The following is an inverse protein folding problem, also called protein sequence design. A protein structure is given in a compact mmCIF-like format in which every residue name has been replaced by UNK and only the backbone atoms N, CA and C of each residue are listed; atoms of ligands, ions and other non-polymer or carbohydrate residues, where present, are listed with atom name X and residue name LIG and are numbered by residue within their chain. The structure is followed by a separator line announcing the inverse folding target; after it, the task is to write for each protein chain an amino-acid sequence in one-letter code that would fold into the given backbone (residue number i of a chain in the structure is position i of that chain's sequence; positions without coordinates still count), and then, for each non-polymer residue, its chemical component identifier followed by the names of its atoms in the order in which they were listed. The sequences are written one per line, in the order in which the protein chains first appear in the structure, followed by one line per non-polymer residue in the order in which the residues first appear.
data_IF_800485785014
#
_entry.id   IF_800485785014
#
_cell.length_a   1.000
_cell.length_b   1.000
_cell.length_c   1.000
_cell.angle_alpha   90.00
_cell.angle_beta   90.00
_cell.angle_gamma   90.00
#
_symmetry.space_group_name_H-M   'P 1'
#
loop_
_entity.id
_entity.type
_entity.pdbx_description
1 polymer ?
#
# COMPACT_ATOMS: atom_id res chain seq x y z
N UNK A 1 -4.74 26.91 10.55
CA UNK A 1 -3.55 26.01 10.77
C UNK A 1 -4.01 25.16 9.69
N UNK A 2 -2.97 24.53 8.61
CA UNK A 2 -2.42 23.70 8.07
C UNK A 2 -1.89 22.59 7.93
N UNK A 3 -2.47 21.27 6.99
CA UNK A 3 -1.53 19.96 7.75
C UNK A 3 -0.79 19.75 6.81
N UNK A 4 0.73 19.25 7.11
CA UNK A 4 1.64 18.89 6.57
C UNK A 4 0.87 17.57 5.25
N UNK A 5 2.23 17.30 4.52
CA UNK A 5 1.93 16.29 3.11
C UNK A 5 1.96 14.97 3.95
N UNK A 6 2.19 14.28 5.61
CA UNK A 6 2.42 13.15 5.85
C UNK A 6 1.22 13.36 6.54
N UNK A 7 1.04 14.51 7.62
CA UNK A 7 -0.02 14.26 8.25
C UNK A 7 -1.36 14.07 7.49
N UNK A 8 -1.68 14.74 5.96
CA UNK A 8 -2.56 14.72 5.31
C UNK A 8 -2.62 13.13 4.59
N UNK A 9 -1.26 12.20 4.57
CA UNK A 9 -1.96 11.23 4.34
C UNK A 9 -2.18 10.14 5.70
N UNK A 10 -1.91 10.11 6.20
CA UNK A 10 -2.25 9.40 7.69
C UNK A 10 -3.53 10.07 8.21
N UNK A 11 -4.12 10.92 7.96
CA UNK A 11 -5.47 11.74 8.06
C UNK A 11 -6.06 10.65 7.03
N UNK A 12 -6.06 10.77 5.90
CA UNK A 12 -6.35 10.12 4.63
C UNK A 12 -6.32 8.67 4.71
N UNK A 13 -5.79 8.16 5.36
CA UNK A 13 -5.37 6.28 5.82
C UNK A 13 -6.52 6.02 6.65
N UNK A 14 -6.58 7.49 7.94
CA UNK A 14 -7.50 7.01 8.93
C UNK A 14 -9.04 7.30 8.31
N UNK A 15 -9.12 8.05 7.30
CA UNK A 15 -10.52 8.45 6.62
C UNK A 15 -11.35 7.33 6.11
N UNK A 16 -10.35 6.76 5.16
CA UNK A 16 -10.81 5.88 4.40
C UNK A 16 -10.73 4.57 5.21
N UNK A 17 -9.66 4.32 5.86
CA UNK A 17 -10.09 3.07 6.21
C UNK A 17 -10.78 2.57 7.95
N UNK A 18 -11.21 4.02 8.34
CA UNK A 18 -12.17 3.89 9.62
C UNK A 18 -11.93 3.47 10.65
N UNK A 19 -10.85 2.67 10.96
CA UNK A 19 -9.66 2.18 11.68
C UNK A 19 -7.83 1.88 11.10
N UNK A 20 -7.36 1.95 11.77
CA UNK A 20 -6.08 1.94 11.36
C UNK A 20 -4.96 1.05 12.87
N UNK A 21 -4.12 0.72 12.66
CA UNK A 21 -3.05 0.30 13.96
C UNK A 21 -2.41 1.83 13.84
N UNK A 22 -1.89 1.69 15.70
CA UNK A 22 -1.01 2.66 15.52
C UNK A 22 -0.22 2.24 15.02
N UNK A 23 1.02 1.70 15.41
CA UNK A 23 1.68 0.60 15.47
C UNK A 23 2.18 0.36 13.46
N UNK A 24 1.04 -0.32 12.62
CA UNK A 24 1.29 -0.28 11.67
C UNK A 24 1.22 1.28 10.79
N UNK A 25 0.53 2.02 10.94
CA UNK A 25 0.89 3.53 10.68
C UNK A 25 2.66 3.65 10.63
N UNK A 26 2.90 3.83 11.79
CA UNK A 26 4.10 4.40 12.33
C UNK A 26 4.90 3.36 11.40
N UNK A 27 4.84 2.22 11.37
CA UNK A 27 5.98 1.52 9.99
C UNK A 27 5.95 1.85 8.78
N UNK A 28 4.60 2.08 8.72
CA UNK A 28 4.39 2.56 6.81
C UNK A 28 4.84 4.10 6.45
N UNK A 29 4.91 4.67 7.71
CA UNK A 29 5.07 5.82 7.48
C UNK A 29 6.66 6.14 7.76
N UNK A 30 7.25 5.83 8.79
CA UNK A 30 8.61 5.66 9.37
C UNK A 30 9.14 6.46 10.54
N UNK A 31 7.84 6.65 11.44
CA UNK A 31 8.01 7.80 11.93
C UNK A 31 7.25 7.26 13.65
N UNK A 32 7.96 7.59 14.86
CA UNK A 32 7.54 7.27 16.09
C UNK A 32 6.53 8.65 16.72
N UNK A 33 6.21 9.24 16.27
CA UNK A 33 5.40 10.49 17.26
C UNK A 33 4.39 10.37 16.72
N UNK A 34 2.71 9.54 16.59
CA UNK A 34 1.98 9.40 16.11
C UNK A 34 0.81 10.24 17.10
N UNK A 35 1.19 10.44 18.47
CA UNK A 35 -0.03 11.32 19.28
C UNK A 35 0.61 12.63 19.31
N UNK A 36 1.14 13.14 18.84
CA UNK A 36 1.60 14.77 18.52
C UNK A 36 0.99 14.58 17.04
N UNK A 37 1.20 14.25 16.43
CA UNK A 37 0.48 14.69 14.46
C UNK A 37 -0.99 14.31 15.14
N UNK A 38 -1.78 13.12 15.63
CA UNK A 38 -3.10 13.26 15.93
C UNK A 38 -3.68 13.95 16.39
N UNK A 39 -3.17 14.73 17.56
CA UNK A 39 -3.55 16.16 18.20
C UNK A 39 -3.38 16.89 17.22
N UNK A 40 -2.47 17.26 16.53
CA UNK A 40 -2.62 18.40 15.35
C UNK A 40 -3.55 18.08 14.66
N UNK A 41 -3.77 16.94 14.14
CA UNK A 41 -4.78 16.55 13.03
C UNK A 41 -6.17 17.10 13.51
N UNK A 42 -6.10 16.27 14.49
CA UNK A 42 -7.92 16.45 15.84
C UNK A 42 -8.21 18.33 15.52
N UNK A 43 -6.84 19.01 16.17
CA UNK A 43 -7.57 20.66 16.20
C UNK A 43 -7.42 20.96 14.63
N UNK A 44 -6.66 20.35 13.47
CA UNK A 44 -7.32 20.56 12.09
C UNK A 44 -8.68 20.49 12.09
N UNK A 45 -9.05 18.98 12.08
CA UNK A 45 -10.33 18.64 12.15
C UNK A 45 -11.45 19.63 12.80
N UNK A 46 -11.67 19.50 14.12
CA UNK A 46 -12.31 20.23 14.76
C UNK A 46 -12.03 22.20 13.98
N UNK A 47 -11.49 22.42 13.68
CA UNK A 47 -11.65 23.93 13.24
C UNK A 47 -12.10 24.20 11.75
N UNK A 48 -12.47 22.50 11.05
CA UNK A 48 -13.28 22.11 10.15
C UNK A 48 -14.59 21.98 10.68
N UNK A 49 -15.15 21.75 11.37
CA UNK A 49 -16.22 21.23 11.70
C UNK A 49 -16.49 19.65 11.29
N UNK A 50 -15.27 19.04 11.19
CA UNK A 50 -15.47 17.46 10.91
C UNK A 50 -15.36 16.95 12.25
N UNK A 51 -15.48 15.79 12.33
CA UNK A 51 -15.46 15.17 13.66
C UNK A 51 -14.25 14.73 14.05
N UNK A 52 -14.06 13.92 15.44
CA UNK A 52 -12.31 13.89 15.66
C UNK A 52 -12.16 12.68 15.32
N UNK A 53 -10.68 12.01 15.24
CA UNK A 53 -9.82 10.96 15.11
C UNK A 53 -10.25 10.63 16.95
N UNK A 54 -10.40 9.27 17.12
CA UNK A 54 -10.45 9.10 18.50
C UNK A 54 -9.06 7.92 18.21
N UNK A 55 -8.58 8.00 19.88
CA UNK A 55 -7.80 6.81 19.94
C UNK A 55 -8.00 5.93 20.96
N UNK A 56 -7.25 4.63 20.99
CA UNK A 56 -7.48 3.43 22.19
C UNK A 56 -5.53 3.29 22.17
N UNK A 57 -5.26 2.81 22.80
CA UNK A 57 -3.90 1.92 23.35
C UNK A 57 -3.05 1.82 21.83
N UNK A 58 -4.00 0.85 20.72
CA UNK A 58 -3.34 0.31 19.90
C UNK A 58 -3.81 0.66 18.72
N UNK A 59 -5.30 1.44 18.68
CA UNK A 59 -5.93 2.11 17.70
C UNK A 59 -6.44 3.38 17.26
N UNK A 60 -6.27 3.68 16.15
CA UNK A 60 -6.91 5.32 15.63
C UNK A 60 -8.29 4.88 14.94
N UNK A 61 -9.61 5.70 14.99
CA UNK A 61 -10.39 5.56 13.95
C UNK A 61 -10.97 7.05 14.22
N UNK A 62 -12.10 6.82 13.66
CA UNK A 62 -13.39 7.78 12.87
C UNK A 62 -14.32 7.78 12.25
N UNK A 63 -15.05 7.90 12.98
CA UNK A 63 -16.73 7.72 12.76
C UNK A 63 -17.62 9.17 11.56
N UNK A 64 -16.79 9.77 11.59
CA UNK A 64 -17.67 10.96 11.02
C UNK A 64 -17.67 10.79 9.61
N UNK A 65 -18.08 12.03 9.06
CA UNK A 65 -18.03 11.82 8.03
C UNK A 65 -17.25 13.00 7.45
N UNK A 66 -16.57 13.20 6.38
CA UNK A 66 -15.94 14.27 5.67
C UNK A 66 -15.64 14.52 3.95
N UNK A 67 -16.09 15.63 3.75
CA UNK A 67 -16.03 16.69 2.42
C UNK A 67 -14.63 16.22 1.74
N UNK A 68 -14.32 16.17 0.58
CA UNK A 68 -13.03 16.43 -0.18
C UNK A 68 -12.46 17.97 0.01
N UNK A 69 -13.63 18.69 0.29
CA UNK A 69 -12.65 19.97 0.38
C UNK A 69 -11.92 19.95 1.42
N UNK A 70 -12.42 19.05 2.52
CA UNK A 70 -11.14 19.26 3.96
C UNK A 70 -9.49 19.34 3.58
N UNK A 71 -9.37 18.75 2.25
CA UNK A 71 -7.96 18.49 1.52
C UNK A 71 -7.53 19.46 0.69
N UNK A 72 -8.49 20.57 0.45
CA UNK A 72 -7.84 21.85 -0.21
C UNK A 72 -6.48 22.70 0.98
N UNK A 73 -5.71 22.20 0.50
CA UNK A 73 -4.87 22.63 1.77
C UNK A 73 -4.09 24.41 0.52
N UNK A 74 -3.62 25.43 1.58
CA UNK A 74 -3.58 26.72 1.18
C UNK A 74 -2.03 26.11 1.17
N UNK A 75 -1.78 26.43 -0.24
CA UNK A 75 0.09 25.66 -0.38
C UNK A 75 0.93 26.54 -0.17
N UNK A 76 0.85 27.36 0.59
CA UNK A 76 2.03 28.74 0.91
C UNK A 76 2.65 28.82 2.02
N UNK A 77 1.91 28.47 2.80
CA UNK A 77 2.83 28.24 4.19
C UNK A 77 3.74 27.10 4.80
N UNK A 78 3.75 26.40 4.21
CA UNK A 78 4.03 24.94 5.21
C UNK A 78 5.79 25.00 4.86
N UNK A 79 6.24 25.46 5.83
CA UNK A 79 7.65 24.90 6.67
C UNK A 79 7.55 23.14 6.30
N UNK A 80 8.07 22.69 5.13
CA UNK A 80 8.80 21.07 4.98
C UNK A 80 9.09 20.88 6.35
N UNK A 81 8.07 20.15 7.15
CA UNK A 81 8.54 19.54 7.88
C UNK A 81 9.31 18.22 7.85
N UNK A 82 10.42 17.68 9.17
CA UNK A 82 11.14 16.61 8.93
C UNK A 82 10.72 15.65 8.36
N UNK A 83 9.54 15.05 8.34
CA UNK A 83 8.99 14.23 8.11
C UNK A 83 9.32 13.62 6.35
N UNK A 84 8.56 14.88 5.72
CA UNK A 84 8.92 14.95 4.31
C UNK A 84 10.47 15.58 3.43
N UNK A 85 11.12 16.11 4.50
CA UNK A 85 12.61 15.89 4.08
C UNK A 85 13.54 15.26 4.66
N UNK A 86 13.06 14.18 5.46
CA UNK A 86 13.64 12.86 5.15
C UNK A 86 13.41 12.10 4.13
N UNK A 87 11.86 11.76 3.34
CA UNK A 87 11.48 11.15 2.17
C UNK A 87 12.15 11.71 1.32
N UNK A 88 12.50 12.78 0.90
CA UNK A 88 13.56 13.55 -0.02
C UNK A 88 14.78 13.55 -0.06
N UNK A 89 15.14 13.31 1.52
CA UNK A 89 16.87 13.37 1.12
C UNK A 89 17.10 12.03 1.06
N UNK A 90 16.18 10.72 1.24
CA UNK A 90 15.94 8.96 0.87
C UNK A 90 16.03 9.04 -0.75
N UNK A 91 15.02 9.65 -1.04
CA UNK A 91 14.78 9.81 -2.41
C UNK A 91 16.23 9.72 -3.41
N UNK A 92 16.85 11.09 -2.58
CA UNK A 92 18.72 11.70 -3.02
C UNK A 92 19.06 10.77 -2.61
N UNK A 93 19.27 9.92 -1.54
CA UNK A 93 20.32 8.95 -1.19
C UNK A 93 20.58 7.54 -1.70
N UNK A 94 18.89 7.44 -2.63
CA UNK A 94 18.73 6.06 -3.12
C UNK A 94 19.09 6.17 -4.40
N UNK A 95 17.88 7.13 -5.34
CA UNK A 95 18.23 7.57 -6.69
C UNK A 95 18.92 8.55 -7.30
N UNK A 96 19.54 9.39 -6.49
CA UNK A 96 20.34 10.42 -6.67
C UNK A 96 22.23 9.49 -7.90
N UNK A 97 22.80 10.23 -8.23
CA UNK A 97 23.94 10.16 -8.93
C UNK A 97 24.89 10.39 -8.23
N UNK A 98 24.72 11.64 -7.43
CA UNK A 98 25.85 11.99 -6.26
C UNK A 98 25.58 12.72 -5.06
N UNK A 99 26.36 12.59 -4.04
CA UNK A 99 25.60 12.64 -2.58
C UNK A 99 24.75 13.74 -2.62
N UNK A 100 24.23 13.86 -1.39
CA UNK A 100 23.03 14.78 -1.27
C UNK A 100 23.97 16.31 -0.98
N UNK A 101 23.89 17.40 -1.49
CA UNK A 101 24.40 18.51 -1.60
C UNK A 101 23.74 19.35 -0.28
N UNK A 102 23.58 19.25 0.69
CA UNK A 102 22.52 19.64 2.09
C UNK A 102 22.49 21.61 1.63
N UNK A 103 23.42 22.27 0.86
CA UNK A 103 23.16 23.72 0.33
C UNK A 103 22.53 23.38 -0.44
N UNK A 104 22.87 22.96 -1.68
CA UNK A 104 21.67 23.10 -2.71
C UNK A 104 20.50 22.75 -2.16
N UNK A 105 19.96 21.71 -1.92
CA UNK A 105 19.22 21.18 -0.55
C UNK A 105 18.35 22.01 -0.43
N UNK A 106 18.85 22.95 0.48
CA UNK A 106 18.35 23.65 1.59
C UNK A 106 17.81 25.23 0.42
N UNK A 107 18.56 25.37 -0.11
CA UNK A 107 18.52 26.18 -1.67
C UNK A 107 17.06 26.46 -1.93
N UNK A 108 17.18 24.79 -2.14
CA UNK A 108 15.76 23.98 -3.42
C UNK A 108 14.53 24.58 -2.43
N UNK A 109 14.55 24.41 -1.11
CA UNK A 109 13.34 23.84 0.03
C UNK A 109 12.93 25.23 0.55
N UNK A 110 13.70 26.35 -0.03
CA UNK A 110 13.48 28.06 0.22
C UNK A 110 13.55 28.42 2.05
N UNK A 111 14.38 28.09 2.30
CA UNK A 111 14.89 28.17 3.84
C UNK A 111 15.90 28.79 4.65
N UNK A 112 16.00 29.69 5.25
CA UNK A 112 17.14 30.20 5.89
C UNK A 112 18.15 29.63 6.62
N UNK A 113 19.15 30.06 6.90
CA UNK A 113 20.50 29.45 7.17
C UNK A 113 20.16 27.97 8.32
N UNK A 114 19.01 28.50 8.92
CA UNK A 114 19.11 27.77 10.53
C UNK A 114 18.47 25.66 9.97
N UNK A 115 18.34 25.73 8.58
CA UNK A 115 17.74 24.87 8.26
C UNK A 115 19.08 23.80 8.33
N UNK A 116 20.22 24.16 7.76
CA UNK A 116 20.61 23.10 7.11
C UNK A 116 21.34 21.83 8.31
N UNK A 117 21.72 22.33 9.65
CA UNK A 117 21.69 21.62 10.93
C UNK A 117 20.84 20.39 10.93
N UNK A 118 19.07 21.02 10.59
CA UNK A 118 18.77 19.87 10.65
C UNK A 118 18.46 19.06 9.18
N UNK A 119 18.54 19.43 8.20
CA UNK A 119 19.28 18.56 6.72
C UNK A 119 19.79 17.38 7.32
N UNK A 120 21.34 17.80 8.21
CA UNK A 120 22.00 17.35 8.17
C UNK A 120 21.43 16.21 9.74
N UNK A 121 20.96 16.26 10.39
CA UNK A 121 20.27 15.43 11.78
C UNK A 121 19.46 14.41 10.83
N UNK A 122 18.76 15.35 9.99
CA UNK A 122 17.45 14.04 9.22
C UNK A 122 18.73 12.72 8.23
N UNK A 123 19.75 13.57 7.47
CA UNK A 123 20.69 12.79 6.75
C UNK A 123 21.43 11.45 7.87
N UNK A 124 21.68 12.22 9.03
CA UNK A 124 22.02 11.38 9.54
C UNK A 124 21.01 10.19 10.27
N UNK A 125 19.60 10.06 10.76
CA UNK A 125 19.02 9.33 11.08
C UNK A 125 18.72 8.46 9.77
N UNK A 126 18.88 8.68 8.46
CA UNK A 126 18.09 8.07 7.26
C UNK A 126 19.66 6.90 6.99
N UNK A 127 20.77 7.51 7.30
CA UNK A 127 21.82 6.85 7.38
C UNK A 127 21.77 5.43 8.76
N UNK A 128 21.35 5.88 9.54
CA UNK A 128 21.35 4.94 10.82
C UNK A 128 20.11 3.78 10.26
N UNK A 129 19.45 4.00 9.22
CA UNK A 129 18.25 3.04 8.84
C UNK A 129 19.25 2.08 8.05
N UNK A 130 19.91 2.32 7.24
CA UNK A 130 20.84 1.09 6.40
C UNK A 130 22.38 1.00 7.19
N UNK A 131 22.51 1.21 8.46
CA UNK A 131 23.86 0.61 9.53
C UNK A 131 24.83 1.74 8.64
N UNK A 132 24.51 2.76 7.98
CA UNK A 132 25.89 3.27 7.67
C UNK A 132 26.30 4.51 8.36
N UNK A 133 27.53 4.62 9.17
CA UNK A 133 27.88 6.29 9.95
C UNK A 133 28.10 7.02 8.81
N UNK A 134 27.62 7.98 9.44
CA UNK A 134 27.81 9.45 8.68
C UNK A 134 29.17 9.90 8.25
N UNK A 135 30.62 9.48 8.59
CA UNK A 135 31.15 9.82 8.37
C UNK A 135 31.83 8.76 7.35
N UNK A 136 31.84 7.60 7.21
CA UNK A 136 31.83 6.55 6.74
C UNK A 136 30.68 7.29 4.74
N UNK A 137 29.79 7.89 5.02
CA UNK A 137 29.19 8.88 3.97
C UNK A 137 29.92 9.74 3.38
N UNK A 138 30.48 10.29 4.12
CA UNK A 138 31.21 11.74 3.86
C UNK A 138 32.60 11.19 3.31
N UNK A 139 33.35 10.58 3.49
CA UNK A 139 34.06 9.96 3.05
C UNK A 139 34.62 8.93 1.96
N UNK A 140 33.42 8.19 1.99
CA UNK A 140 33.43 7.33 0.43
C UNK A 140 33.15 8.17 -0.66
N UNK A 141 33.74 8.31 -1.66
CA UNK A 141 33.07 8.58 -2.90
C UNK A 141 31.83 8.27 -3.80
N UNK A 142 31.91 7.28 -3.58
CA UNK A 142 31.25 5.92 -4.17
C UNK A 142 29.91 5.00 -3.60
N UNK A 143 28.66 6.22 -3.55
CA UNK A 143 27.31 5.86 -2.42
C UNK A 143 26.94 4.22 -3.43
N UNK A 144 27.46 3.36 -4.27
CA UNK A 144 26.84 1.78 -4.60
C UNK A 144 27.80 1.40 -3.74
N UNK A 145 29.30 1.87 -4.09
CA UNK A 145 29.88 0.81 -2.87
C UNK A 145 29.98 0.62 -1.19
N UNK A 146 29.28 2.37 -1.00
CA UNK A 146 28.60 2.38 0.58
C UNK A 146 27.47 1.17 0.91
N UNK A 147 26.69 1.01 -0.13
CA UNK A 147 25.57 0.36 0.50
C UNK A 147 25.76 -1.32 -0.07
N UNK A 148 27.12 -1.65 -1.08
CA UNK A 148 27.44 -3.19 -1.15
C UNK A 148 27.75 -3.29 -0.14
N UNK A 149 28.70 -2.75 0.62
CA UNK A 149 29.40 -3.02 1.84
C UNK A 149 28.73 -3.48 3.11
N UNK A 150 26.98 -3.04 3.01
CA UNK A 150 26.30 -3.33 3.88
C UNK A 150 25.89 -4.03 3.85
N UNK A 151 26.50 -4.94 2.50
CA UNK A 151 25.52 -6.40 2.15
C UNK A 151 23.80 -5.74 1.65
N UNK A 152 24.03 -5.15 0.91
CA UNK A 152 22.27 -4.38 0.21
C UNK A 152 22.85 -4.47 -1.24
N UNK A 153 21.72 -5.27 -1.69
CA UNK A 153 22.15 -5.08 -3.37
C UNK A 153 21.02 -3.81 -3.62
N UNK A 154 21.82 -2.59 -4.23
CA UNK A 154 21.19 -1.29 -4.51
C UNK A 154 20.51 -1.51 -5.46
N UNK A 155 20.51 -2.04 -6.77
CA UNK A 155 19.51 -2.37 -7.44
C UNK A 155 18.36 -2.78 -7.24
N UNK A 156 18.20 -3.89 -6.26
CA UNK A 156 16.79 -4.04 -5.81
C UNK A 156 16.38 -3.25 -4.99
N UNK A 157 17.10 -2.17 -3.95
CA UNK A 157 16.62 -1.55 -3.01
C UNK A 157 15.75 0.04 -4.27
N UNK A 158 16.95 0.12 -4.90
CA UNK A 158 16.36 1.26 -6.00
C UNK A 158 14.88 1.47 -6.39
N UNK A 159 14.92 -0.23 -6.90
CA UNK A 159 13.57 -0.97 -7.56
C UNK A 159 12.20 -0.56 -6.74
N UNK A 160 12.53 -1.26 -5.66
CA UNK A 160 11.47 -1.19 -4.42
C UNK A 160 11.31 -0.30 -4.14
N UNK A 161 11.77 0.73 -3.65
CA UNK A 161 11.90 2.49 -2.73
C UNK A 161 10.66 3.22 -3.97
N UNK A 162 11.56 3.21 -5.44
CA UNK A 162 11.12 4.08 -6.36
C UNK A 162 9.45 3.32 -6.54
N UNK A 163 9.19 2.12 -6.43
CA UNK A 163 7.89 1.26 -6.84
C UNK A 163 6.83 1.94 -5.53
N UNK A 164 7.64 1.90 -4.62
CA UNK A 164 6.66 2.37 -3.36
C UNK A 164 6.51 3.63 -3.05
N UNK A 165 6.94 4.62 -3.71
CA UNK A 165 7.19 5.36 -3.70
C UNK A 165 6.27 6.46 -4.47
N UNK A 166 6.13 5.88 -5.92
CA UNK A 166 5.09 5.74 -7.38
C UNK A 166 4.14 5.52 -7.04
N UNK A 167 3.79 3.85 -6.21
CA UNK A 167 2.46 3.70 -5.26
C UNK A 167 1.71 4.61 -4.31
N UNK A 168 2.44 5.02 -3.56
CA UNK A 168 2.07 5.65 -2.64
C UNK A 168 1.39 7.36 -2.83
N UNK A 169 2.45 8.00 -3.72
CA UNK A 169 2.11 9.29 -4.19
C UNK A 169 1.39 9.18 -5.36
N UNK A 170 1.46 8.43 -6.56
CA UNK A 170 0.69 8.23 -7.71
C UNK A 170 -0.72 7.94 -7.41
N UNK A 171 -1.18 6.56 -6.74
CA UNK A 171 -2.47 6.09 -6.43
C UNK A 171 -3.14 7.15 -5.47
N UNK A 172 -3.11 8.59 -5.03
CA UNK A 172 -3.96 8.99 -4.13
C UNK A 172 -5.43 9.10 -5.12
N UNK A 173 -6.08 9.27 -4.52
CA UNK A 173 -7.52 9.58 -5.05
C UNK A 173 -8.06 10.68 -4.93
N UNK A 174 -7.42 11.77 -5.65
CA UNK A 174 -7.31 13.36 -5.44
C UNK A 174 -7.97 13.58 -7.54
N UNK A 175 -9.28 14.05 -7.21
CA UNK A 175 -9.44 14.84 -8.36
C UNK A 175 -8.37 16.03 -8.26
N UNK A 176 -7.74 16.28 -9.22
CA UNK A 176 -7.80 17.34 -10.58
C UNK A 176 -7.29 18.38 -9.40
N UNK A 177 -6.37 18.81 -8.58
CA UNK A 177 -5.42 19.63 -7.96
C UNK A 177 -4.16 19.09 -7.50
N UNK A 178 -3.11 18.79 -8.11
CA UNK A 178 -2.01 18.92 -7.45
C UNK A 178 -1.53 19.97 -6.27
N UNK A 179 -1.31 19.52 -5.38
CA UNK A 179 -0.69 20.40 -4.37
C UNK A 179 0.47 20.66 -4.60
N UNK A 180 1.18 22.13 -3.85
CA UNK A 180 2.17 22.86 -4.37
C UNK A 180 3.28 21.85 -3.62
N UNK A 181 3.10 20.85 -2.24
CA UNK A 181 3.96 19.64 -2.24
C UNK A 181 3.90 18.55 -2.99
N UNK A 182 2.93 18.01 -3.38
CA UNK A 182 3.24 16.64 -4.44
C UNK A 182 3.82 17.41 -5.70
N UNK A 183 3.58 18.68 -6.38
CA UNK A 183 4.43 19.26 -7.36
C UNK A 183 5.48 19.55 -7.16
N UNK A 184 6.29 19.74 -6.09
CA UNK A 184 7.78 19.81 -5.62
C UNK A 184 8.30 18.70 -5.36
N UNK A 185 7.65 17.74 -4.86
CA UNK A 185 7.82 16.14 -4.89
C UNK A 185 8.12 15.74 -5.88
N UNK A 186 7.52 15.72 -6.99
CA UNK A 186 7.96 15.13 -8.76
C UNK A 186 8.38 16.20 -9.24
N UNK A 187 8.66 17.11 -8.99
CA UNK A 187 10.27 17.97 -9.05
C UNK A 187 11.10 17.18 -9.43
N UNK A 188 11.28 17.51 -7.67
CA UNK A 188 12.84 16.38 -7.29
C UNK A 188 12.94 15.39 -8.05
N UNK A 189 11.96 14.33 -8.05
CA UNK A 189 11.92 13.10 -8.24
C UNK A 189 12.37 12.97 -10.03
N UNK A 190 11.66 13.80 -10.58
CA UNK A 190 12.04 14.60 -12.10
C UNK A 190 13.28 14.49 -12.23
N UNK A 191 13.82 15.74 -11.60
CA UNK A 191 15.48 16.09 -11.67
C UNK A 191 16.44 14.62 -11.46
N UNK A 192 16.21 14.01 -9.97
CA UNK A 192 17.11 13.40 -9.98
C UNK A 192 17.00 11.91 -10.74
N UNK A 193 15.94 11.59 -11.39
CA UNK A 193 15.77 10.86 -12.35
C UNK A 193 15.88 11.05 -13.98
N UNK A 194 16.17 12.30 -13.96
CA UNK A 194 16.40 13.38 -15.33
C UNK A 194 15.04 13.29 -16.42
N UNK A 195 14.23 12.35 -16.09
CA UNK A 195 12.71 12.34 -16.60
C UNK A 195 11.50 13.02 -16.48
N UNK A 196 11.09 13.73 -17.59
CA UNK A 196 10.37 15.22 -17.14
C UNK A 196 8.70 14.54 -16.62
N UNK A 197 8.58 13.71 -17.43
CA UNK A 197 7.15 13.44 -17.67
C UNK A 197 6.34 11.94 -16.95
N UNK A 198 6.92 11.68 -15.77
CA UNK A 198 6.33 10.91 -15.24
C UNK A 198 5.02 10.30 -14.97
N UNK A 199 4.46 11.28 -14.65
CA UNK A 199 2.89 11.42 -14.85
C UNK A 199 2.22 11.14 -16.54
N UNK A 200 2.80 11.74 -17.45
CA UNK A 200 2.42 11.18 -18.59
C UNK A 200 2.95 9.67 -19.25
N UNK A 201 3.87 9.64 -18.73
CA UNK A 201 4.51 8.48 -18.82
C UNK A 201 3.25 7.01 -17.97
N UNK A 202 3.12 7.00 -16.78
CA UNK A 202 2.33 6.31 -16.26
C UNK A 202 1.01 6.33 -16.52
N UNK A 203 0.32 7.59 -17.11
CA UNK A 203 -0.84 7.97 -18.08
C UNK A 203 -0.92 6.94 -18.92
N UNK A 204 0.03 7.06 -19.69
CA UNK A 204 0.03 6.13 -21.19
C UNK A 204 0.20 4.51 -20.95
N UNK A 205 1.33 4.13 -19.97
CA UNK A 205 1.30 2.79 -19.72
C UNK A 205 0.09 2.04 -19.23
N UNK A 206 -0.57 3.02 -18.16
CA UNK A 206 -1.44 2.44 -17.77
C UNK A 206 -2.95 2.04 -18.61
N UNK A 207 -3.00 2.69 -19.23
CA UNK A 207 -4.19 2.87 -20.37
C UNK A 207 -4.09 1.73 -21.48
N UNK A 208 -2.57 1.40 -21.77
CA UNK A 208 -1.84 0.78 -22.25
C UNK A 208 -2.13 -0.79 -22.13
N UNK A 209 -1.84 -0.84 -20.28
CA UNK A 209 -2.01 -2.32 -19.74
C UNK A 209 -3.22 -2.29 -19.67
N UNK A 210 -4.53 -1.52 -19.42
CA UNK A 210 -5.68 -2.16 -19.26
C UNK A 210 -6.53 -2.60 -20.57
N UNK A 211 -5.63 -1.74 -21.75
CA UNK A 211 -6.30 -2.14 -22.90
C UNK A 211 -5.95 -3.31 -23.46
N UNK A 212 -4.47 -3.74 -23.45
CA UNK A 212 -3.97 -4.65 -24.34
C UNK A 212 -3.31 -5.80 -23.34
N UNK A 213 -3.28 -5.68 -22.19
CA UNK A 213 -2.38 -6.63 -21.19
C UNK A 213 -3.51 -7.43 -20.03
N UNK A 214 -3.20 -8.13 -19.64
CA UNK A 214 -3.59 -9.24 -18.66
C UNK A 214 -3.14 -8.96 -17.03
N UNK A 215 -2.67 -7.82 -17.35
CA UNK A 215 -1.56 -7.06 -15.82
C UNK A 215 -2.60 -6.19 -15.44
N UNK A 216 -3.36 -6.62 -14.23
CA UNK A 216 -4.31 -6.58 -13.57
C UNK A 216 -4.02 -5.87 -11.87
N UNK A 217 -2.97 -6.43 -11.34
CA UNK A 217 -2.74 -5.86 -10.11
C UNK A 217 -1.94 -4.70 -9.85
N UNK A 218 -2.57 -3.49 -8.66
CA UNK A 218 -1.42 -2.14 -9.16
C UNK A 218 -0.23 -2.27 -8.88
N UNK A 219 0.79 -3.43 -7.78
CA UNK A 219 1.63 -3.98 -7.57
C UNK A 219 2.52 -4.23 -8.62
N UNK A 220 1.99 -5.13 -9.42
CA UNK A 220 2.41 -5.25 -10.71
C UNK A 220 2.85 -4.53 -11.85
N UNK A 221 1.52 -3.16 -12.29
CA UNK A 221 1.34 -2.16 -12.69
C UNK A 221 2.68 -1.18 -12.70
N UNK A 222 2.73 -1.14 -11.16
CA UNK A 222 3.77 -0.07 -10.36
C UNK A 222 5.20 -0.79 -10.35
N UNK A 223 5.39 -2.08 -10.38
CA UNK A 223 6.28 -2.41 -11.13
C UNK A 223 7.15 -2.25 -12.49
N UNK A 224 6.12 -2.57 -13.30
CA UNK A 224 6.70 -2.67 -14.86
C UNK A 224 6.60 -0.84 -14.82
N UNK A 225 5.88 -0.26 -14.41
CA UNK A 225 6.44 1.52 -14.61
C UNK A 225 7.78 1.79 -14.16
N UNK A 226 7.88 1.50 -12.38
CA UNK A 226 9.65 1.42 -12.32
C UNK A 226 10.77 0.86 -12.79
N UNK A 227 10.04 -0.21 -13.62
CA UNK A 227 11.17 -0.91 -14.36
C UNK A 227 11.55 -0.04 -15.81
N UNK A 228 10.52 0.26 -16.34
CA UNK A 228 10.35 1.36 -17.37
C UNK A 228 10.84 2.81 -16.83
N UNK A 229 10.55 3.32 -16.43
CA UNK A 229 11.73 4.76 -15.55
C UNK A 229 12.81 4.52 -14.91
N UNK A 230 13.35 3.57 -14.76
CA UNK A 230 14.81 3.41 -14.62
C UNK A 230 15.90 2.69 -15.43
N UNK A 231 15.25 1.84 -16.94
CA UNK A 231 16.11 1.36 -17.61
C UNK A 231 15.69 2.06 -19.35
N UNK A 232 14.65 3.11 -19.48
CA UNK A 232 14.13 3.68 -20.66
C UNK A 232 15.28 4.56 -21.27
N UNK A 233 16.61 4.77 -20.63
CA UNK A 233 17.71 5.31 -21.43
C UNK A 233 18.93 4.78 -21.08
N UNK A 234 18.56 3.09 -20.90
CA UNK A 234 20.25 2.46 -20.90
C UNK A 234 20.23 2.23 -22.35
N UNK A 235 21.34 2.73 -22.75
CA UNK A 235 22.18 2.51 -24.25
C UNK A 235 22.95 1.52 -24.71
N UNK A 236 23.92 0.51 -23.63
CA UNK A 236 24.64 -0.23 -23.92
C UNK A 236 23.84 -1.44 -24.27
N UNK A 237 24.54 -2.32 -25.10
CA UNK A 237 24.67 -3.37 -25.77
C UNK A 237 24.15 -3.56 -27.23
N UNK A 238 24.99 -4.62 -28.25
CA UNK A 238 25.13 -4.72 -29.34
C UNK A 238 23.68 -6.37 -28.86
N UNK A 239 22.51 -5.91 -29.54
CA UNK A 239 21.52 -6.54 -29.60
C UNK A 239 21.27 -7.49 -31.12
N UNK A 240 21.00 -8.45 -31.45
CA UNK A 240 20.36 -9.13 -32.96
C UNK A 240 19.32 -9.12 -32.93
N UNK A 241 18.51 -9.13 -31.93
CA UNK A 241 16.39 -9.40 -32.31
C UNK A 241 15.78 -7.86 -31.81
N UNK A 242 15.58 -7.46 -33.25
CA UNK A 242 14.32 -6.59 -33.04
C UNK A 242 13.10 -6.75 -33.00
N UNK A 243 12.00 -6.23 -32.23
CA UNK A 243 10.52 -6.41 -32.88
C UNK A 243 10.09 -5.48 -33.46
N UNK A 244 9.91 -6.27 -34.63
CA UNK A 244 9.13 -5.22 -35.74
C UNK A 244 7.52 -5.02 -35.68
N UNK A 245 7.51 -3.91 -35.99
CA UNK A 245 6.14 -3.01 -36.24
C UNK A 245 4.82 -4.20 -36.84
N UNK A 246 3.91 -4.87 -36.37
CA UNK A 246 2.71 -5.39 -36.96
C UNK A 246 1.68 -5.23 -36.60
N UNK A 247 0.63 -4.91 -37.20
CA UNK A 247 -0.79 -4.59 -36.39
C UNK A 247 -1.00 -5.22 -35.01
N UNK A 248 -1.04 -6.06 -34.66
CA UNK A 248 -0.84 -6.89 -33.10
C UNK A 248 -0.36 -5.87 -32.23
N UNK A 249 1.02 -5.33 -32.46
CA UNK A 249 1.54 -4.14 -31.38
C UNK A 249 1.67 -3.14 -31.59
N UNK A 250 0.63 -2.32 -33.12
CA UNK A 250 0.71 -1.42 -33.39
C UNK A 250 0.71 0.23 -32.04
N UNK A 251 -0.24 -0.32 -31.59
CA UNK A 251 -0.28 0.63 -30.39
C UNK A 251 0.79 0.50 -28.93
N UNK A 252 0.99 -0.36 -29.38
CA UNK A 252 2.76 -0.49 -28.15
C UNK A 252 3.90 0.81 -28.90
N UNK A 253 4.14 0.15 -30.11
CA UNK A 253 4.44 1.28 -31.35
C UNK A 253 4.05 2.81 -30.75
N UNK A 254 2.59 3.16 -31.07
CA UNK A 254 1.87 4.31 -30.39
C UNK A 254 2.47 4.84 -29.57
N UNK A 255 2.42 3.99 -28.31
CA UNK A 255 2.17 4.78 -26.48
C UNK A 255 3.89 4.90 -26.67
N UNK A 256 5.09 4.31 -27.52
CA UNK A 256 6.09 4.36 -27.30
C UNK A 256 7.03 5.73 -27.96
N UNK A 257 6.23 6.08 -28.98
CA UNK A 257 6.23 7.27 -29.88
C UNK A 257 5.95 8.09 -29.08
N UNK A 258 4.78 8.12 -28.38
CA UNK A 258 4.10 8.97 -27.69
C UNK A 258 5.04 9.74 -26.52
N UNK A 259 5.55 8.52 -25.36
CA UNK A 259 6.43 8.87 -24.69
C UNK A 259 8.08 9.46 -25.34
N UNK A 260 8.27 8.69 -26.22
CA UNK A 260 9.84 9.13 -26.89
C UNK A 260 9.96 10.47 -27.18
N UNK A 261 8.71 11.39 -27.83
CA UNK A 261 8.51 12.50 -28.59
C UNK A 261 8.67 13.01 -27.51
N UNK A 262 7.45 13.12 -26.56
CA UNK A 262 7.09 14.04 -25.14
C UNK A 262 8.74 13.89 -24.19
N UNK A 263 9.47 12.89 -24.12
CA UNK A 263 10.58 12.91 -23.06
C UNK A 263 11.85 13.55 -23.98
N UNK A 264 11.84 13.57 -25.82
CA UNK A 264 12.86 14.35 -26.19
C UNK A 264 13.79 13.22 -26.32
N UNK A 265 13.69 11.86 -26.06
CA UNK A 265 14.36 10.68 -25.91
C UNK A 265 14.23 9.60 -26.75
N UNK A 266 15.58 9.01 -27.36
CA UNK A 266 15.76 8.05 -28.00
C UNK A 266 15.57 6.57 -27.42
N UNK A 267 14.42 5.96 -27.59
CA UNK A 267 14.18 4.64 -26.52
C UNK A 267 14.96 3.72 -27.52
N UNK A 268 16.01 3.08 -26.30
CA UNK A 268 16.41 1.55 -27.42
C UNK A 268 15.56 0.78 -27.84
N UNK A 269 16.11 -0.15 -28.74
CA UNK A 269 15.38 -1.01 -29.26
C UNK A 269 15.17 -2.92 -28.69
N UNK A 270 16.69 -3.09 -28.04
CA UNK A 270 16.12 -3.76 -27.17
C UNK A 270 15.73 -3.12 -25.97
N UNK A 271 15.45 -2.61 -25.41
CA UNK A 271 14.76 -2.03 -24.38
C UNK A 271 12.73 -2.29 -25.07
N UNK A 272 13.37 -1.61 -25.74
CA UNK A 272 11.51 -1.60 -26.33
C UNK A 272 11.28 -3.37 -26.60
N UNK A 273 12.44 -4.17 -26.81
CA UNK A 273 11.85 -5.86 -27.33
C UNK A 273 11.66 -6.26 -26.08
N UNK A 274 12.56 -6.18 -25.14
CA UNK A 274 12.28 -6.72 -23.46
C UNK A 274 11.06 -5.74 -22.59
N UNK A 275 10.56 -4.91 -23.04
CA UNK A 275 9.53 -4.18 -22.17
C UNK A 275 8.42 -4.66 -23.02
N UNK A 276 8.15 -4.80 -24.11
CA UNK A 276 7.27 -5.50 -24.80
C UNK A 276 6.91 -7.17 -24.08
N UNK A 277 8.02 -8.19 -24.46
CA UNK A 277 7.99 -9.01 -23.49
C UNK A 277 7.52 -8.87 -22.19
N UNK A 278 7.88 -8.34 -21.56
CA UNK A 278 7.47 -7.86 -20.34
C UNK A 278 5.55 -7.58 -20.00
N UNK A 279 5.37 -6.80 -20.70
CA UNK A 279 3.91 -6.49 -20.61
C UNK A 279 3.10 -7.71 -21.56
N UNK A 280 3.67 -8.72 -22.35
CA UNK A 280 2.91 -9.39 -23.19
C UNK A 280 3.42 -10.59 -22.43
N UNK A 281 2.99 -11.14 -21.29
CA UNK A 281 3.26 -12.43 -20.52
C UNK A 281 1.93 -13.36 -20.36
N UNK A 282 2.28 -14.75 -20.62
CA UNK A 282 1.05 -15.34 -21.29
C UNK A 282 -0.35 -15.08 -20.71
N UNK A 283 -1.47 -14.73 -21.50
CA UNK A 283 -3.00 -14.74 -21.19
C UNK A 283 -3.68 -16.02 -20.28
N UNK A 284 -3.93 -15.23 -19.38
CA UNK A 284 -5.38 -16.13 -18.51
C UNK A 284 -6.49 -15.14 -18.00
N UNK A 285 -7.79 -15.69 -17.57
CA UNK A 285 -8.72 -14.70 -17.58
C UNK A 285 -9.07 -14.90 -16.28
N UNK A 286 -9.04 -13.85 -15.45
CA UNK A 286 -8.89 -13.48 -13.66
C UNK A 286 -10.31 -13.48 -13.43
N UNK A 287 -11.65 -12.96 -14.53
CA UNK A 287 -12.77 -12.75 -14.60
C UNK A 287 -13.63 -14.84 -13.85
N UNK A 288 -12.74 -15.64 -14.58
CA UNK A 288 -12.93 -16.84 -14.91
C UNK A 288 -12.84 -17.27 -12.91
N UNK A 289 -11.39 -16.97 -12.63
CA UNK A 289 -10.85 -17.14 -11.67
C UNK A 289 -11.95 -16.91 -10.19
N UNK A 290 -12.35 -15.62 -10.25
CA UNK A 290 -13.44 -14.62 -9.80
C UNK A 290 -14.79 -15.09 -9.72
N UNK A 291 -15.01 -16.09 -10.91
CA UNK A 291 -16.44 -16.41 -10.69
C UNK A 291 -16.25 -17.88 -10.31
N UNK A 292 -15.25 -18.60 -10.65
CA UNK A 292 -15.60 -20.01 -9.56
C UNK A 292 -15.64 -20.16 -8.45
N UNK A 293 -14.75 -18.55 -7.81
CA UNK A 293 -14.84 -18.02 -6.33
C UNK A 293 -16.48 -18.04 -5.75
N UNK A 294 -16.69 -17.13 -6.95
CA UNK A 294 -18.32 -16.81 -6.28
C UNK A 294 -19.23 -17.30 -5.89
N UNK A 295 -18.94 -18.41 -7.51
CA UNK A 295 -20.16 -20.25 -7.11
C UNK A 295 -19.98 -20.65 -5.78
N UNK A 296 -18.60 -20.79 -5.66
CA UNK A 296 -18.26 -21.94 -4.34
C UNK A 296 -18.91 -20.98 -2.92
N UNK A 297 -18.87 -19.71 -2.78
CA UNK A 297 -19.34 -19.03 -1.80
C UNK A 297 -21.21 -19.14 -2.23
N UNK A 298 -21.67 -19.22 -2.76
CA UNK A 298 -23.18 -18.95 -3.23
C UNK A 298 -23.35 -20.70 -2.55
N UNK A 299 -23.10 -21.52 -2.96
CA UNK A 299 -23.25 -22.73 -2.96
C UNK A 299 -23.26 -22.89 -1.30
N UNK A 300 -22.12 -22.60 -0.70
CA UNK A 300 -22.06 -22.73 0.96
C UNK A 300 -23.21 -22.18 1.79
N UNK A 301 -23.61 -21.42 1.04
CA UNK A 301 -24.77 -20.68 1.45
C UNK A 301 -26.03 -20.97 1.67
N UNK A 302 -26.04 -21.99 0.35
CA UNK A 302 -27.19 -22.44 0.30
C UNK A 302 -27.14 -23.73 0.97
N UNK A 303 -25.76 -24.20 1.16
CA UNK A 303 -26.06 -25.22 2.27
C UNK A 303 -26.56 -25.18 3.32
N UNK A 304 -25.94 -23.94 3.92
CA UNK A 304 -26.27 -23.37 5.35
C UNK A 304 -27.95 -23.34 5.21
N UNK A 305 -28.40 -22.49 4.59
CA UNK A 305 -29.91 -22.34 4.34
C UNK A 305 -31.21 -23.08 4.13
N UNK A 306 -30.46 -23.61 3.16
CA UNK A 306 -31.32 -25.17 2.94
C UNK A 306 -31.44 -26.13 4.03
N UNK A 307 -31.64 -26.62 5.43
CA UNK A 307 -31.27 -27.17 6.27
C UNK A 307 -31.24 -28.82 6.03
N UNK A 308 -30.20 -28.98 5.36
CA UNK A 308 -29.57 -30.40 4.81
C UNK A 308 -28.24 -30.71 5.64
N UNK A 309 -28.86 -31.18 7.03
CA UNK A 309 -27.91 -31.72 7.73
C UNK A 309 -26.96 -32.45 7.01
N UNK A 310 -25.76 -31.94 7.31
CA UNK A 310 -24.09 -32.81 6.63
C UNK A 310 -24.47 -33.95 6.89
N UNK A 311 -24.57 -34.94 6.42
CA UNK A 311 -25.10 -36.57 6.87
C UNK A 311 -23.86 -37.23 7.55
N UNK A 312 -24.19 -37.34 8.92
CA UNK A 312 -23.80 -37.70 9.60
C UNK A 312 -22.62 -39.06 8.63
N UNK A 313 -21.50 -39.23 8.57
CA UNK A 313 -21.09 -40.26 8.66
C UNK A 313 -19.72 -40.43 9.40
N UNK A 314 -19.74 -40.58 10.36
CA UNK A 314 -18.42 -41.79 10.96
C UNK A 314 -17.31 -41.10 11.70
N UNK A 315 -18.01 -40.97 13.13
CA UNK A 315 -16.96 -40.89 14.20
C UNK A 315 -16.15 -39.92 14.67
N UNK A 316 -16.39 -38.97 15.19
CA UNK A 316 -15.54 -38.51 16.48
C UNK A 316 -15.22 -37.40 16.46
N UNK A 317 -15.58 -36.61 16.01
CA UNK A 317 -14.90 -35.33 15.88
C UNK A 317 -15.94 -34.40 16.41
N UNK A 318 -15.72 -33.53 17.91
CA UNK A 318 -17.02 -32.00 17.53
C UNK A 318 -16.21 -31.23 16.84
N UNK A 319 -17.43 -30.50 15.90
CA UNK A 319 -17.21 -29.52 15.06
C UNK A 319 -16.90 -28.43 15.54
N UNK A 320 -15.84 -28.11 16.48
CA UNK A 320 -15.05 -27.53 16.82
C UNK A 320 -14.39 -26.33 15.75
N UNK A 321 -14.16 -24.92 15.60
CA UNK A 321 -13.27 -24.25 14.65
C UNK A 321 -12.26 -23.89 15.06
N UNK A 322 -11.06 -23.99 14.77
CA UNK A 322 -9.38 -23.66 15.47
C UNK A 322 -9.56 -22.05 15.02
N UNK A 323 -9.39 -21.31 16.63
CA UNK A 323 -9.36 -20.29 16.73
C UNK A 323 -7.43 -20.26 17.59
N UNK A 324 -6.95 -19.01 16.82
CA UNK A 324 -5.80 -18.52 17.40
C UNK A 324 -6.09 -17.76 18.38
N UNK A 325 -6.08 -18.04 19.85
CA UNK A 325 -6.09 -16.82 20.76
C UNK A 325 -4.89 -16.87 21.28
N UNK A 326 -4.47 -15.40 21.62
CA UNK A 326 -2.92 -15.08 22.08
C UNK A 326 -3.94 -14.86 23.25
N UNK A 327 -2.85 -15.46 24.65
CA UNK A 327 -3.87 -15.03 25.88
C UNK A 327 -3.46 -13.16 26.14
N UNK A 328 -4.74 -12.56 26.49
CA UNK A 328 -4.48 -11.13 26.02
C UNK A 328 -3.22 -10.52 27.29
N UNK A 329 -2.99 -11.40 28.13
CA UNK A 329 -2.28 -10.82 29.25
C UNK A 329 -0.85 -10.50 29.70
N UNK A 330 -0.08 -11.23 28.39
CA UNK A 330 1.40 -11.52 28.18
C UNK A 330 1.77 -10.83 27.38
N UNK A 331 1.56 -10.88 26.30
CA UNK A 331 2.32 -10.72 24.69
C UNK A 331 2.30 -9.23 24.55
N UNK A 332 3.69 -8.41 25.28
CA UNK A 332 4.62 -7.86 24.86
C UNK A 332 4.82 -8.12 23.32
N UNK A 333 4.00 -7.53 22.16
CA UNK A 333 4.22 -7.94 20.55
C UNK A 333 5.56 -7.04 20.04
N UNK A 334 5.74 -6.16 21.02
CA UNK A 334 7.54 -5.72 20.17
C UNK A 334 8.70 -6.91 20.77
N UNK A 335 8.08 -7.84 21.14
CA UNK A 335 9.26 -9.26 21.13
C UNK A 335 9.69 -9.94 20.45
N UNK A 336 10.86 -10.19 19.39
CA UNK A 336 11.06 -10.23 18.15
C UNK A 336 11.17 -11.95 18.31
N UNK A 337 10.81 -12.59 19.50
CA UNK A 337 10.47 -13.83 19.53
C UNK A 337 9.01 -14.34 19.82
N UNK A 338 8.03 -14.21 18.44
CA UNK A 338 6.83 -14.60 18.87
C UNK A 338 6.97 -16.53 18.30
N UNK A 339 8.09 -16.79 18.13
CA UNK A 339 8.79 -17.95 17.66
C UNK A 339 8.63 -19.04 18.98
N UNK A 340 8.76 -18.41 20.23
CA UNK A 340 8.97 -19.13 21.29
C UNK A 340 7.15 -18.96 22.11
N UNK A 341 6.60 -17.92 22.20
CA UNK A 341 5.49 -17.86 22.70
C UNK A 341 4.50 -18.85 22.09
N UNK A 342 3.78 -19.99 22.57
CA UNK A 342 2.85 -20.80 22.59
C UNK A 342 1.65 -20.05 22.37
N UNK A 343 1.22 -20.07 20.85
CA UNK A 343 -0.02 -20.08 20.28
C UNK A 343 -1.34 -21.14 21.12
N UNK A 344 -1.96 -21.07 21.81
CA UNK A 344 -2.78 -21.39 22.50
C UNK A 344 -4.10 -22.01 21.39
N UNK A 345 -4.08 -22.78 20.76
CA UNK A 345 -5.24 -23.11 19.79
C UNK A 345 -6.71 -23.24 20.90
N UNK A 346 -7.45 -22.47 20.66
CA UNK A 346 -8.60 -22.83 21.51
C UNK A 346 -9.71 -23.37 20.44
N UNK A 347 -10.71 -24.38 20.29
CA UNK A 347 -11.67 -24.73 19.78
C UNK A 347 -12.72 -24.01 20.56
N UNK A 348 -13.86 -23.15 19.30
CA UNK A 348 -14.30 -22.51 19.59
C UNK A 348 -15.85 -23.43 18.79
N UNK A 349 -17.29 -23.27 19.32
CA UNK A 349 -17.84 -23.88 18.33
C UNK A 349 -18.71 -23.10 17.35
N UNK A 350 -18.85 -23.67 16.24
CA UNK A 350 -19.22 -22.33 15.21
C UNK A 350 -20.89 -21.73 15.21
N UNK A 351 -21.04 -22.09 15.69
CA UNK A 351 -23.00 -21.14 16.72
C UNK A 351 -22.35 -20.35 17.19
N UNK A 352 -21.24 -20.06 18.36
CA UNK A 352 -20.61 -18.86 18.85
C UNK A 352 -19.82 -17.76 18.20
N UNK A 353 -19.55 -17.94 16.87
CA UNK A 353 -19.17 -17.22 16.48
C UNK A 353 -19.81 -16.06 15.75
N UNK A 354 -19.35 -14.89 16.13
CA UNK A 354 -20.01 -14.00 14.93
C UNK A 354 -19.59 -13.26 13.84
N UNK A 355 -20.47 -13.79 12.94
CA UNK A 355 -19.92 -13.86 11.24
C UNK A 355 -20.31 -11.94 11.15
N UNK A 356 -19.24 -11.77 10.28
CA UNK A 356 -19.70 -10.18 9.75
C UNK A 356 -18.93 -10.24 8.24
N UNK A 357 -20.54 -9.55 7.44
CA UNK A 357 -20.85 -9.81 6.36
C UNK A 357 -19.35 -8.91 5.72
N UNK A 358 -18.39 -9.43 4.74
CA UNK A 358 -17.61 -8.90 4.39
C UNK A 358 -16.99 -9.14 2.58
N UNK A 359 -16.92 -7.94 2.25
CA UNK A 359 -16.81 -7.86 0.91
C UNK A 359 -14.92 -8.23 0.83
N UNK A 360 -14.87 -9.01 -0.08
CA UNK A 360 -13.29 -9.41 -0.41
C UNK A 360 -13.18 -8.15 -1.83
N UNK A 361 -12.01 -7.79 -1.70
CA UNK A 361 -11.14 -7.32 -2.80
C UNK A 361 -10.11 -7.73 -2.66
N UNK A 362 -9.39 -8.26 -4.18
CA UNK A 362 -8.05 -8.68 -4.77
C UNK A 362 -7.47 -7.88 -5.65
N UNK A 363 -6.02 -7.82 -4.78
CA UNK A 363 -5.22 -6.73 -5.61
C UNK A 363 -3.51 -7.77 -5.68
N UNK A 364 -4.18 -8.69 -6.54
CA UNK A 364 -3.00 -9.65 -6.69
C UNK A 364 -2.50 -10.16 -8.21
N UNK A 365 -1.50 -10.63 -8.36
CA UNK A 365 -0.97 -10.85 -9.71
C UNK A 365 -2.30 -12.37 -9.90
N UNK A 366 -2.81 -12.71 -11.61
CA UNK A 366 -3.94 -13.50 -11.40
C UNK A 366 -3.88 -14.91 -11.25
N UNK A 367 -2.49 -15.35 -11.17
CA UNK A 367 -1.82 -17.04 -10.98
C UNK A 367 -1.87 -17.07 -9.26
N UNK A 368 -1.91 -15.73 -8.57
CA UNK A 368 -1.91 -16.19 -6.88
C UNK A 368 -3.51 -15.82 -6.34
N UNK A 369 -4.60 -15.21 -7.21
CA UNK A 369 -5.92 -14.90 -6.75
C UNK A 369 -6.24 -16.29 -5.78
N UNK A 370 -6.67 -17.15 -6.43
CA UNK A 370 -7.35 -18.16 -5.67
C UNK A 370 -6.44 -18.61 -4.70
N UNK A 371 -5.15 -18.85 -5.04
CA UNK A 371 -3.90 -19.59 -4.09
C UNK A 371 -4.30 -18.22 -2.81
N UNK A 372 -4.30 -17.22 -2.89
CA UNK A 372 -4.02 -15.94 -1.93
C UNK A 372 -5.53 -15.74 -1.35
N UNK A 373 -6.33 -15.83 -2.02
CA UNK A 373 -7.71 -16.24 -1.04
C UNK A 373 -8.17 -17.12 -0.12
N UNK A 374 -8.08 -18.31 -1.13
CA UNK A 374 -7.92 -19.37 0.35
C UNK A 374 -6.77 -20.02 0.93
N UNK A 375 -5.72 -19.17 1.02
CA UNK A 375 -5.00 -19.21 1.60
C UNK A 375 -5.06 -18.11 3.37
N UNK A 376 -6.27 -17.47 2.81
CA UNK A 376 -6.14 -15.64 3.46
C UNK A 376 -7.18 -16.50 4.56
N UNK A 377 -8.18 -16.87 3.54
CA UNK A 377 -10.37 -17.68 4.76
C UNK A 377 -9.68 -18.94 5.25
N UNK A 378 -9.01 -19.57 4.98
CA UNK A 378 -8.73 -20.77 6.13
C UNK A 378 -8.29 -20.14 7.44
N UNK A 379 -7.97 -18.88 7.61
CA UNK A 379 -6.99 -18.13 9.05
C UNK A 379 -8.78 -17.16 9.45
N UNK A 380 -9.83 -16.85 8.42
CA UNK A 380 -10.65 -16.03 9.09
C UNK A 380 -12.32 -16.25 8.64
N UNK A 381 -12.41 -17.28 9.70
CA UNK A 381 -13.42 -18.23 10.13
C UNK A 381 -14.94 -17.48 10.64
N UNK A 382 -14.90 -16.38 10.70
CA UNK A 382 -15.64 -15.04 11.65
C UNK A 382 -16.03 -14.57 10.30
N UNK A 383 -15.49 -14.36 9.37
CA UNK A 383 -16.15 -13.59 7.98
C UNK A 383 -16.82 -14.53 7.18
N UNK A 384 -18.32 -13.88 7.18
CA UNK A 384 -19.24 -14.21 6.09
C UNK A 384 -18.81 -13.24 4.92
N UNK A 385 -18.53 -14.05 3.97
CA UNK A 385 -17.95 -13.91 2.29
C UNK A 385 -19.35 -13.46 1.64
N UNK A 386 -19.36 -12.15 1.20
CA UNK A 386 -20.57 -11.66 0.20
C UNK A 386 -20.32 -11.49 -0.63
N UNK A 387 -18.91 -11.08 -1.27
CA UNK A 387 -18.51 -11.56 -3.07
C UNK A 387 -17.12 -10.88 -3.00
N UNK A 388 -16.92 -11.89 -3.73
CA UNK A 388 -15.16 -11.82 -4.47
C UNK A 388 -14.86 -10.92 -4.99
N UNK A 389 -14.53 -9.80 -5.28
CA UNK A 389 -14.62 -9.12 -6.51
C UNK A 389 -12.95 -8.70 -6.79
N UNK A 390 -12.06 -8.22 -8.39
CA UNK A 390 -10.86 -7.75 -8.25
C UNK A 390 -10.94 -5.96 -7.91
N UNK A 391 -9.86 -5.38 -7.26
CA UNK A 391 -9.78 -4.17 -6.80
C UNK A 391 -10.11 -3.05 -7.98
N UNK A 392 -9.76 -3.46 -8.70
CA UNK A 392 -9.96 -2.81 -10.37
C UNK A 392 -11.24 -2.62 -11.12
N UNK A 393 -12.37 -3.82 -10.57
CA UNK A 393 -13.95 -3.77 -10.97
C UNK A 393 -14.36 -2.89 -9.79
N UNK A 394 -13.78 -3.08 -8.84
CA UNK A 394 -14.52 -2.24 -7.68
C UNK A 394 -14.60 -0.86 -8.22
N UNK A 395 -16.19 -0.24 -8.09
CA UNK A 395 -16.10 1.29 -7.82
C UNK A 395 -15.48 2.09 -6.92
N UNK A 396 -14.25 2.26 -6.93
CA UNK A 396 -13.39 3.09 -5.55
C UNK A 396 -14.06 4.03 -5.30
N UNK A 397 -14.88 4.13 -4.67
CA UNK A 397 -15.52 5.00 -3.74
C UNK A 397 -16.95 4.43 -2.98
N UNK A 398 -17.18 4.29 -1.70
CA UNK A 398 -17.97 3.79 -0.88
C UNK A 398 -18.80 4.91 -0.33
N UNK A 399 -19.84 5.43 -1.01
CA UNK A 399 -21.37 6.66 -0.19
C UNK A 399 -22.22 6.92 0.62
N UNK A 400 -22.78 5.33 0.86
CA UNK A 400 -23.80 4.48 1.81
C UNK A 400 -23.45 3.45 2.48
N UNK A 401 -24.29 3.22 3.90
CA UNK A 401 -23.89 2.12 4.60
C UNK A 401 -25.05 1.41 3.75
N UNK A 402 -25.72 1.60 3.26
CA UNK A 402 -26.96 0.29 2.73
C UNK A 402 -25.84 -1.03 1.66
N UNK A 403 -25.19 -1.00 1.77
CA UNK A 403 -24.28 -1.92 0.87
C UNK A 403 -24.57 -3.37 1.78
N UNK A 404 -24.96 -4.36 0.66
CA UNK A 404 -25.07 -5.89 1.09
C UNK A 404 -23.66 -6.45 2.13
N UNK A 405 -22.82 -5.52 2.56
CA UNK A 405 -21.57 -5.72 3.83
C UNK A 405 -21.30 -4.97 4.45
N UNK A 406 -20.61 -5.72 5.52
CA UNK A 406 -20.53 -4.04 7.16
C UNK A 406 -19.38 -3.86 7.15
N UNK A 407 -18.44 -4.22 6.14
CA UNK A 407 -16.74 -4.44 5.94
C UNK A 407 -16.27 -5.07 4.69
N UNK A 408 -14.88 -4.11 4.63
CA UNK A 408 -13.92 -4.70 3.18
C UNK A 408 -13.25 -5.15 3.99
N UNK A 409 -12.74 -6.64 3.24
CA UNK A 409 -11.00 -7.04 2.98
C UNK A 409 -10.44 -6.98 2.14
N UNK A 410 -9.85 -5.93 2.16
CA UNK A 410 -8.52 -5.86 0.87
C UNK A 410 -7.20 -6.85 0.92
N UNK A 411 -7.16 -8.04 0.13
CA UNK A 411 -6.01 -9.34 0.13
C UNK A 411 -5.38 -8.53 -0.76
N UNK A 412 -3.78 -7.87 -0.94
CA UNK A 412 -2.71 -7.46 -1.72
C UNK A 412 -1.50 -7.64 -1.63
N UNK A 413 -0.71 -7.33 -2.15
CA UNK A 413 1.31 -7.59 -2.21
C UNK A 413 1.48 -5.99 -2.28
N UNK A 414 0.47 -5.15 -1.59
CA UNK A 414 0.72 -3.91 -1.29
C UNK A 414 0.89 -3.04 -0.49
N UNK A 415 1.62 -2.16 0.09
CA UNK A 415 1.51 -1.53 1.74
C UNK A 415 0.62 -0.78 1.62
N UNK A 416 0.45 0.09 0.18
CA UNK A 416 0.55 1.47 0.04
C UNK A 416 -1.17 1.28 -1.13
N UNK A 417 -2.38 0.30 -0.73
CA UNK A 417 -3.32 0.78 -1.34
C UNK A 417 -4.85 1.76 -0.86
N UNK A 418 -4.54 2.82 -1.47
CA UNK A 418 -5.03 4.28 -0.79
C UNK A 418 -6.31 4.20 -2.26
N UNK A 419 -7.03 3.73 -2.96
CA UNK A 419 -7.30 3.51 -4.07
C UNK A 419 -9.17 3.45 -3.85
N UNK A 420 -9.48 3.52 -2.63
CA UNK A 420 -11.21 3.43 -2.41
C UNK A 420 -11.27 4.62 -1.59
N UNK A 421 -12.25 5.53 -2.26
CA UNK A 421 -13.10 6.74 -1.35
C UNK A 421 -13.95 6.16 -0.38
N UNK A 422 -14.15 6.62 0.85
CA UNK A 422 -15.15 6.12 1.81
C UNK A 422 -15.55 6.90 2.63
N UNK A 423 -16.82 7.67 1.71
CA UNK A 423 -17.26 8.33 2.52
C UNK A 423 -18.52 7.92 3.50
N UNK A 424 -18.98 6.63 3.92
CA UNK A 424 -19.42 5.36 4.76
C UNK A 424 -18.90 5.32 6.47
N UNK A 425 -19.71 4.33 6.97
CA UNK A 425 -19.07 4.02 8.24
C UNK A 425 -18.33 2.74 8.31
N UNK A 426 -18.27 2.31 7.18
CA UNK A 426 -18.12 0.84 6.58
C UNK A 426 -16.24 0.84 6.67
N UNK A 427 -16.26 0.05 7.68
CA UNK A 427 -14.50 0.09 7.90
C UNK A 427 -13.29 -0.80 6.74
N UNK A 428 -12.36 -0.15 6.35
CA UNK A 428 -11.69 -1.27 5.30
C UNK A 428 -10.20 -1.72 6.02
N UNK A 429 -10.01 -2.94 5.66
CA UNK A 429 -8.87 -3.95 6.56
C UNK A 429 -7.87 -4.28 4.96
N UNK A 430 -6.89 -3.88 4.84
CA UNK A 430 -5.60 -4.02 4.37
C UNK A 430 -4.96 -5.54 4.97
N UNK A 431 -5.17 -6.31 4.26
CA UNK A 431 -4.26 -7.88 4.36
C UNK A 431 -3.01 -8.20 3.22
N UNK A 432 -2.01 -7.18 3.78
CA UNK A 432 -0.65 -7.65 3.32
C UNK A 432 0.41 -8.98 2.73
N UNK A 433 0.12 -9.58 1.37
CA UNK A 433 0.81 -10.32 1.45
C UNK A 433 2.41 -10.56 1.64
N UNK A 434 3.06 -10.93 2.43
CA UNK A 434 4.35 -11.18 2.66
C UNK A 434 5.18 -12.01 1.44
N UNK A 435 6.41 -11.07 1.19
CA UNK A 435 7.52 -12.11 0.34
C UNK A 435 8.58 -12.71 1.17
N UNK A 436 8.05 -13.13 2.08
CA UNK A 436 9.19 -13.92 2.79
C UNK A 436 9.72 -14.86 2.26
N UNK A 437 10.84 -15.41 2.34
CA UNK A 437 11.30 -16.65 1.75
C UNK A 437 11.36 -17.68 2.98
N UNK A 438 10.64 -18.51 2.60
CA UNK A 438 10.56 -20.27 3.87
C UNK A 438 9.24 -20.02 3.81
N UNK A 439 8.29 -21.20 3.82
CA UNK A 439 7.02 -21.68 4.22
C UNK A 439 6.40 -21.35 5.82
N UNK A 440 7.65 -21.47 6.54
CA UNK A 440 7.28 -20.92 7.78
C UNK A 440 7.30 -20.14 8.13
N UNK A 441 7.98 -18.75 8.05
CA UNK A 441 8.18 -17.49 8.18
C UNK A 441 6.92 -16.87 7.53
N UNK A 442 6.28 -17.40 6.19
CA UNK A 442 5.37 -16.37 5.58
C UNK A 442 3.92 -17.56 6.54
N UNK A 443 3.71 -18.33 7.02
CA UNK A 443 2.41 -18.80 7.96
C UNK A 443 2.96 -17.50 9.20
N UNK A 444 4.02 -17.04 9.61
CA UNK A 444 4.06 -16.62 10.64
C UNK A 444 3.27 -15.31 10.90
N UNK A 445 4.17 -14.72 9.45
CA UNK A 445 3.72 -13.39 9.13
C UNK A 445 1.88 -13.31 8.93
N UNK A 446 1.55 -14.40 8.42
CA UNK A 446 0.38 -14.40 8.27
C UNK A 446 -0.92 -14.58 9.33
N UNK A 447 -0.29 -15.50 10.39
CA UNK A 447 -0.97 -15.60 11.62
C UNK A 447 -0.72 -14.34 11.93
N UNK A 448 0.55 -13.21 12.51
CA UNK A 448 0.34 -11.92 12.90
C UNK A 448 -0.76 -11.22 13.01
N UNK A 449 -0.77 -11.25 11.08
CA UNK A 449 -2.01 -10.39 10.38
C UNK A 449 -3.15 -10.54 10.68
N UNK A 450 -3.55 -11.64 10.97
CA UNK A 450 -4.87 -12.47 11.05
C UNK A 450 -5.04 -11.78 12.05
N UNK A 451 -4.50 -12.13 13.59
CA UNK A 451 -4.77 -11.80 14.99
C UNK A 451 -4.95 -10.69 15.24
N UNK A 452 -4.13 -9.04 14.53
CA UNK A 452 -4.10 -8.20 14.29
C UNK A 452 -5.26 -7.76 13.78
N UNK A 453 -5.74 -8.09 12.27
CA UNK A 453 -7.20 -7.23 11.79
C UNK A 453 -8.51 -8.28 12.36
N UNK A 454 -8.62 -9.26 13.24
CA UNK A 454 -9.36 -9.60 13.61
C UNK A 454 -9.74 -9.21 14.96
N UNK A 455 -8.57 -8.78 15.72
CA UNK A 455 -9.07 -7.48 16.88
C UNK A 455 -9.44 -6.15 16.43
N UNK A 456 -8.76 -5.83 15.50
CA UNK A 456 -8.87 -4.62 14.99
C UNK A 456 -10.95 -5.11 14.61
N UNK A 457 -11.06 -5.64 13.85
CA UNK A 457 -12.86 -5.74 13.30
C UNK A 457 -13.52 -5.75 14.05
N UNK A 458 -13.39 -6.75 15.55
CA UNK A 458 -13.39 -6.72 16.73
C UNK A 458 -13.96 -5.47 17.56
N UNK A 459 -13.06 -4.60 17.88
CA UNK A 459 -13.07 -3.51 18.09
C UNK A 459 -13.59 -2.85 17.94
N UNK A 460 -13.76 -2.52 16.57
CA UNK A 460 -14.56 -1.41 15.87
C UNK A 460 -16.40 -1.35 15.51
N UNK A 461 -16.34 -3.17 15.91
CA UNK A 461 -18.09 -3.15 16.27
C UNK A 461 -18.31 -2.88 17.69
N UNK A 462 -17.65 -3.22 18.83
CA UNK A 462 -17.62 -2.34 19.72
C UNK A 462 -17.45 -0.78 20.00
N UNK A 463 -16.81 -0.16 19.10
CA UNK A 463 -16.56 1.60 19.00
C UNK A 463 -18.29 2.01 18.52
N UNK A 464 -18.52 0.91 17.92
CA UNK A 464 -19.36 1.32 16.83
C UNK A 464 -20.76 1.20 17.90
N UNK A 465 -20.85 -0.21 18.52
CA UNK A 465 -21.88 -0.06 19.58
C UNK A 465 -21.79 0.66 20.35
N UNK A 466 -20.96 1.17 21.10
CA UNK A 466 -21.19 2.06 22.40
C UNK A 466 -21.22 3.55 22.16
N UNK A 467 -21.11 3.80 20.44
CA UNK A 467 -21.90 4.92 19.98
C UNK A 467 -23.01 5.21 19.78
N UNK A 468 -23.55 3.79 19.18
CA UNK A 468 -25.15 3.88 18.61
C UNK A 468 -26.21 4.09 19.79
N UNK A 469 -25.19 4.00 21.17
CA UNK A 469 -26.24 4.13 22.42
C UNK A 469 -25.99 5.56 22.66
N UNK A 470 -25.94 6.30 22.37
CA UNK A 470 -26.05 7.97 22.13
C UNK A 470 -26.55 8.97 21.44
N UNK A 471 -27.31 7.97 19.99
CA UNK A 471 -28.07 8.46 19.42
C UNK A 471 -29.56 7.67 19.93
N UNK A 472 -29.81 7.48 21.14
CA UNK A 472 -31.62 7.59 21.48
C UNK A 472 -31.92 8.52 22.14
#
# INVERSE_FOLDING_TARGET
MGLDFNESDILKDILNFKIVNRKKLEEKYGFKIIDRMIKHINEFLCKNDNGIIHKSKNYLYYFGKYYESLFKINDRDINMRMSFRRELITLILLLGKEKLNIYKFNKQIRRNEQNTKNIQNDLKQILKTYNIKHLEYIRTANIEKLFKNKNYDLKELRENYLREILMRRMEKIYIGKSTYQENFYFKILQEILEIKNIKYIKRLLFLYIDQFTDIISMYEKYSILTYFILNMKSTDIKFKYRLKKTDENKEFFIMMDKISKREKLKIDCKFMTLFYKKLHRKKRKPEKILSEINKAIMIEKNQETFGIKKVETRKGKEEGVEVYSIAETSVNFENKDLLNKKLLKKYIHLDETVKIRTLVLVDVEENQILKSFNKVMKFFNFLEVVKVEHLNNFKKVITKNNTGYEQVLIISNSKFLNTIRNFSDIPIFNFVLGKEKGTLQSRINILKQMIYLRRMMFQYLEFKKDRKIIHK
#
